data_IF_467723860444
#
_entry.id   IF_467723860444
#
_cell.length_a   1.000
_cell.length_b   1.000
_cell.length_c   1.000
_cell.angle_alpha   90.00
_cell.angle_beta   90.00
_cell.angle_gamma   90.00
#
_symmetry.space_group_name_H-M   'P 1'
#
loop_
_entity.id
_entity.type
_entity.pdbx_description
1 polymer ?
#
# COMPACT_ATOMS: atom_id res chain seq x y z
N UNK A 1 11.86 21.38 27.53
CA UNK A 1 12.92 20.68 27.02
C UNK A 1 12.41 19.24 27.05
N UNK A 2 12.65 18.14 25.86
CA UNK A 2 12.64 16.98 26.48
C UNK A 2 13.62 16.02 26.30
N UNK A 3 14.22 15.22 27.41
CA UNK A 3 14.92 14.26 27.07
C UNK A 3 14.57 12.53 26.46
N UNK A 4 15.48 11.95 25.85
CA UNK A 4 15.44 10.51 25.46
C UNK A 4 15.18 9.55 27.13
N UNK A 5 14.55 8.88 26.82
CA UNK A 5 14.45 8.06 28.05
C UNK A 5 13.98 6.71 27.69
N UNK A 6 14.23 5.53 28.80
CA UNK A 6 13.71 3.69 28.02
C UNK A 6 14.67 3.61 27.05
N UNK A 7 15.90 3.83 26.37
CA UNK A 7 17.01 4.23 25.59
C UNK A 7 16.39 4.05 24.57
N UNK A 8 15.70 5.89 24.30
CA UNK A 8 15.30 6.16 23.11
C UNK A 8 13.93 5.80 22.73
N UNK A 9 13.48 4.81 23.07
CA UNK A 9 11.98 4.57 23.04
C UNK A 9 10.88 5.88 22.94
N UNK A 10 10.95 6.09 24.30
CA UNK A 10 10.27 7.45 24.31
C UNK A 10 11.40 8.99 24.60
N UNK A 11 10.41 9.79 24.59
CA UNK A 11 11.00 11.21 25.51
C UNK A 11 9.98 11.69 26.27
N UNK A 12 11.00 11.99 27.68
CA UNK A 12 10.15 12.48 28.63
C UNK A 12 10.49 14.23 29.13
N UNK A 13 9.64 15.30 29.45
CA UNK A 13 9.72 16.44 29.20
C UNK A 13 10.30 16.38 30.81
N UNK A 14 11.29 17.47 30.37
CA UNK A 14 12.25 17.47 32.13
C UNK A 14 11.25 18.86 32.99
N UNK A 15 10.12 19.24 32.36
CA UNK A 15 9.31 20.12 33.14
C UNK A 15 8.03 19.34 34.43
N UNK A 16 7.68 18.60 33.35
CA UNK A 16 6.42 17.53 34.07
C UNK A 16 6.73 16.62 34.04
N UNK A 17 7.44 15.96 33.41
CA UNK A 17 7.34 14.40 33.79
C UNK A 17 7.00 13.70 32.37
N UNK A 18 6.15 14.07 31.29
CA UNK A 18 4.97 14.01 30.01
C UNK A 18 5.87 13.27 29.48
N UNK A 19 5.42 11.72 29.19
CA UNK A 19 6.29 11.18 28.03
C UNK A 19 5.41 11.50 26.61
N UNK A 20 6.38 11.11 25.80
CA UNK A 20 6.04 11.19 24.35
C UNK A 20 6.67 10.55 23.45
N UNK A 21 5.68 9.50 23.01
CA UNK A 21 6.19 8.39 22.45
C UNK A 21 6.55 8.90 20.43
N UNK A 22 7.21 8.40 19.78
CA UNK A 22 7.45 8.26 18.42
C UNK A 22 6.40 7.93 18.01
N UNK A 23 5.46 9.00 16.83
CA UNK A 23 4.35 8.52 15.82
C UNK A 23 4.76 7.00 14.82
N UNK A 24 4.08 6.49 14.82
CA UNK A 24 3.81 5.59 13.94
C UNK A 24 2.93 5.45 12.78
N UNK A 25 2.56 6.43 11.79
CA UNK A 25 1.44 6.33 10.81
C UNK A 25 0.88 4.70 10.32
N UNK A 26 0.33 4.04 10.43
CA UNK A 26 -0.76 2.73 9.77
C UNK A 26 -0.90 3.48 8.13
N UNK A 27 -0.54 2.46 7.38
CA UNK A 27 -0.99 2.91 5.69
C UNK A 27 -1.29 1.41 5.79
N UNK A 28 -2.71 0.78 4.93
CA UNK A 28 -3.09 -0.25 4.04
C UNK A 28 -2.61 0.03 2.57
N UNK A 29 -1.54 -0.96 2.30
CA UNK A 29 -1.15 -1.48 0.45
C UNK A 29 -1.97 -2.67 0.17
N UNK A 30 -2.74 -2.68 -0.73
CA UNK A 30 -4.05 -3.44 -0.97
C UNK A 30 -3.30 -3.69 -2.88
N UNK A 31 -3.48 -5.93 -2.44
CA UNK A 31 -2.99 -6.04 -4.30
C UNK A 31 -4.39 -6.52 -4.06
N UNK A 32 -5.40 -5.68 -4.57
CA UNK A 32 -6.71 -5.85 -5.49
C UNK A 32 -6.19 -6.60 -7.20
N UNK A 33 -7.42 -7.64 -6.86
CA UNK A 33 -7.58 -8.74 -7.57
C UNK A 33 -8.90 -9.11 -8.04
N UNK A 34 -9.11 -9.34 -9.18
CA UNK A 34 -10.21 -10.06 -9.57
C UNK A 34 -9.92 -10.67 -11.48
N UNK A 35 -10.21 -11.99 -11.28
CA UNK A 35 -10.52 -12.91 -12.70
C UNK A 35 -8.97 -12.90 -13.10
N UNK A 36 -7.72 -13.33 -12.51
CA UNK A 36 -6.61 -13.73 -12.26
C UNK A 36 -5.79 -12.47 -12.70
N UNK A 37 -6.26 -11.51 -12.77
CA UNK A 37 -6.00 -9.94 -12.87
C UNK A 37 -5.35 -9.22 -11.82
N UNK A 38 -4.31 -8.39 -11.39
CA UNK A 38 -4.02 -7.51 -10.23
C UNK A 38 -4.39 -5.85 -11.15
N UNK A 39 -5.15 -5.64 -10.06
CA UNK A 39 -4.68 -3.30 -10.43
C UNK A 39 -3.72 -3.12 -9.36
N UNK A 40 -2.78 -2.24 -10.71
CA UNK A 40 -2.01 -1.71 -9.71
C UNK A 40 -2.33 -0.24 -10.44
N UNK A 41 -1.83 1.06 -10.19
CA UNK A 41 -1.75 2.84 -10.03
C UNK A 41 -0.83 3.27 -10.06
N UNK A 42 -0.56 4.41 -10.36
CA UNK A 42 0.57 5.21 -10.68
C UNK A 42 0.16 6.75 -10.13
N UNK A 43 0.47 7.07 -8.92
CA UNK A 43 0.84 7.92 -8.04
C UNK A 43 1.20 9.13 -9.02
N UNK A 44 0.42 10.74 -8.65
CA UNK A 44 0.90 11.45 -9.35
C UNK A 44 2.25 12.35 -9.23
N UNK A 45 2.91 12.38 -10.34
CA UNK A 45 4.45 12.83 -10.15
C UNK A 45 5.51 11.54 -10.26
N UNK A 46 4.75 10.03 -10.34
CA UNK A 46 5.52 8.93 -10.97
C UNK A 46 5.80 9.19 -12.12
N UNK A 47 7.17 8.61 -12.41
CA UNK A 47 7.84 8.34 -14.05
C UNK A 47 6.86 7.33 -14.50
N UNK A 48 6.56 8.05 -15.77
CA UNK A 48 5.96 6.79 -16.55
C UNK A 48 6.15 5.21 -16.66
N UNK A 49 5.07 4.86 -16.55
CA UNK A 49 5.17 3.26 -16.02
C UNK A 49 5.56 2.46 -14.76
N UNK A 50 5.98 3.83 -13.84
CA UNK A 50 6.09 3.38 -12.55
C UNK A 50 4.80 3.09 -11.54
N UNK A 51 4.10 1.78 -11.99
CA UNK A 51 3.04 1.35 -11.55
C UNK A 51 3.45 0.39 -10.23
N UNK A 52 2.21 0.88 -9.13
CA UNK A 52 2.05 -0.21 -7.55
C UNK A 52 1.25 -0.56 -7.40
N UNK A 53 0.95 -1.31 -6.25
CA UNK A 53 -0.59 -1.72 -5.75
C UNK A 53 -0.87 -0.11 -4.97
N UNK A 54 -1.90 -0.09 -4.69
CA UNK A 54 -2.47 1.28 -3.77
C UNK A 54 -2.03 1.49 -2.37
N UNK A 55 -2.20 2.32 -2.44
CA UNK A 55 -1.75 2.43 -0.76
C UNK A 55 -2.50 3.99 -0.21
N UNK A 56 -2.93 3.92 1.10
CA UNK A 56 -3.81 4.87 1.95
C UNK A 56 -3.32 4.38 3.05
N UNK A 57 -3.61 5.62 4.02
CA UNK A 57 -3.66 6.33 5.40
C UNK A 57 -4.87 5.42 5.96
N UNK A 58 -4.97 4.51 7.38
CA UNK A 58 -5.76 4.46 8.06
C UNK A 58 -6.12 5.27 8.89
N UNK A 59 -7.21 6.06 9.01
CA UNK A 59 -7.68 7.42 9.84
C UNK A 59 -7.68 6.66 11.25
N UNK A 60 -8.11 7.57 12.06
CA UNK A 60 -8.57 7.30 13.20
C UNK A 60 -10.01 7.22 13.44
N UNK A 61 -10.12 5.61 14.27
CA UNK A 61 -11.15 5.13 14.44
C UNK A 61 -11.46 4.31 13.57
N UNK A 62 -10.80 3.97 12.13
CA UNK A 62 -11.07 3.46 11.43
C UNK A 62 -10.51 1.94 11.60
N UNK A 63 -10.82 0.50 11.28
CA UNK A 63 -10.30 -0.79 10.91
C UNK A 63 -9.61 -0.84 9.42
N UNK A 64 -8.72 -1.63 9.91
CA UNK A 64 -7.73 -2.02 8.18
C UNK A 64 -8.46 -2.53 7.28
N UNK A 65 -9.78 -3.08 7.42
CA UNK A 65 -10.61 -3.62 6.16
C UNK A 65 -11.60 -2.30 5.92
N UNK A 66 -11.97 -1.60 6.72
CA UNK A 66 -12.31 -0.02 6.47
C UNK A 66 -11.67 0.68 5.89
N UNK A 67 -10.86 1.33 5.86
CA UNK A 67 -9.22 1.80 5.26
C UNK A 67 -9.54 0.96 3.66
N UNK A 68 -9.20 -0.17 3.89
CA UNK A 68 -8.83 -0.73 2.53
C UNK A 68 -9.95 -0.72 1.45
N UNK A 69 -11.46 -0.72 2.05
CA UNK A 69 -12.40 0.06 1.52
C UNK A 69 -12.70 1.01 0.63
N UNK A 70 -12.37 2.01 1.74
CA UNK A 70 -12.26 3.61 1.72
C UNK A 70 -11.79 3.76 0.65
N UNK A 71 -9.95 3.35 0.82
CA UNK A 71 -8.69 4.24 -0.36
C UNK A 71 -9.28 3.45 -1.86
N UNK A 72 -9.52 2.38 -1.62
CA UNK A 72 -9.60 1.30 -3.47
C UNK A 72 -10.91 2.56 -3.85
N UNK A 73 -12.32 2.68 -3.14
CA UNK A 73 -13.35 2.95 -3.45
C UNK A 73 -12.51 5.02 -4.34
N UNK A 74 -11.71 5.29 -3.01
CA UNK A 74 -11.79 6.55 -3.14
C UNK A 74 -11.17 6.76 -4.80
N UNK A 75 -9.94 6.36 -4.59
CA UNK A 75 -8.61 6.43 -5.33
C UNK A 75 -9.34 5.90 -6.95
N UNK A 76 -10.14 4.66 -7.08
CA UNK A 76 -10.36 3.91 -8.35
C UNK A 76 -12.11 3.47 -8.13
N UNK A 77 -12.82 3.57 -7.18
CA UNK A 77 -14.05 3.26 -7.57
C UNK A 77 -14.45 1.84 -7.52
N UNK A 78 -13.76 1.27 -6.63
CA UNK A 78 -13.81 -0.91 -6.78
C UNK A 78 -13.94 -0.66 -5.46
N UNK A 79 -15.26 -1.78 -5.79
CA UNK A 79 -15.88 -1.87 -4.36
C UNK A 79 -15.12 -3.46 -3.81
N UNK A 80 -14.57 -3.29 -2.43
CA UNK A 80 -13.90 -4.53 -2.06
C UNK A 80 -14.62 -5.78 -1.34
N UNK A 81 -15.05 -6.72 -1.77
CA UNK A 81 -15.78 -8.04 -1.06
C UNK A 81 -14.79 -8.55 -0.19
N UNK A 82 -13.54 -8.73 0.20
CA UNK A 82 -12.92 -9.27 0.71
C UNK A 82 -11.60 -8.91 0.82
N UNK A 83 -11.25 -8.81 1.88
CA UNK A 83 -9.61 -8.35 2.34
C UNK A 83 -8.74 -9.19 3.46
N UNK A 84 -8.07 -9.69 3.08
CA UNK A 84 -6.78 -10.41 3.93
C UNK A 84 -5.87 -9.81 4.27
N UNK A 85 -5.22 -10.03 5.46
CA UNK A 85 -4.08 -9.35 6.07
C UNK A 85 -2.76 -10.82 5.67
N UNK A 86 -1.63 -10.20 4.94
CA UNK A 86 -1.00 -11.18 4.59
C UNK A 86 0.79 -10.85 5.20
N UNK A 87 1.34 -9.56 5.58
CA UNK A 87 2.42 -9.18 6.15
C UNK A 87 2.41 -7.48 6.34
N UNK A 88 3.18 -7.32 7.56
CA UNK A 88 3.72 -5.70 7.08
C UNK A 88 4.89 -5.57 6.99
N UNK A 89 5.34 -4.33 7.03
CA UNK A 89 7.04 -3.45 6.93
C UNK A 89 6.71 -2.37 7.38
N UNK A 90 7.73 -2.09 8.49
CA UNK A 90 7.92 -0.92 8.87
C UNK A 90 8.58 0.20 7.35
N UNK A 91 8.30 1.49 7.49
CA UNK A 91 8.57 2.28 6.16
C UNK A 91 9.02 3.41 6.94
N UNK A 92 10.17 3.49 7.02
CA UNK A 92 10.88 4.71 7.80
C UNK A 92 10.99 6.12 7.68
N UNK A 93 10.50 6.48 6.13
CA UNK A 93 10.03 7.80 5.63
C UNK A 93 9.19 8.23 5.39
N UNK A 94 8.19 9.08 6.64
CA UNK A 94 9.35 9.77 7.89
C UNK A 94 8.68 8.67 8.71
N UNK A 95 7.49 7.67 9.29
CA UNK A 95 7.64 6.58 9.90
C UNK A 95 5.85 5.81 9.64
N UNK A 96 6.02 5.00 8.46
CA UNK A 96 4.98 4.67 8.12
C UNK A 96 4.95 3.32 8.80
N UNK A 97 3.58 2.49 9.20
CA UNK A 97 3.80 0.87 8.94
C UNK A 97 2.90 0.51 8.21
N UNK A 98 3.86 0.09 6.75
CA UNK A 98 2.43 -0.34 5.66
C UNK A 98 2.06 -1.97 6.27
N UNK A 99 0.82 -2.18 6.11
CA UNK A 99 -0.33 -3.40 6.32
C UNK A 99 -0.12 -3.73 4.74
N UNK A 100 -0.08 -4.70 4.38
CA UNK A 100 0.12 -5.44 3.24
C UNK A 100 -1.37 -6.41 3.40
N UNK A 101 -2.29 -6.12 2.37
CA UNK A 101 -3.41 -7.06 2.09
C UNK A 101 -3.01 -7.37 0.94
N UNK A 102 -4.59 -8.65 0.94
CA UNK A 102 -5.08 -9.04 -0.60
C UNK A 102 -6.12 -8.95 -0.08
N UNK A 103 -6.97 -8.31 -1.82
CA UNK A 103 -8.32 -7.68 -1.74
C UNK A 103 -8.88 -8.20 -2.76
N UNK A 104 -10.16 -8.93 -2.78
CA UNK A 104 -11.18 -8.95 -3.94
C UNK A 104 -12.31 -8.53 -4.63
N UNK A 105 -11.95 -7.79 -5.51
CA UNK A 105 -12.54 -6.77 -6.06
C UNK A 105 -14.54 -7.27 -6.86
N UNK A 106 -15.29 -6.42 -6.28
CA UNK A 106 -16.42 -7.02 -6.96
C UNK A 106 -16.58 -6.59 -8.35
N UNK A 107 -15.96 -5.99 -9.09
CA UNK A 107 -15.80 -5.48 -10.68
C UNK A 107 -15.24 -5.25 -11.21
N UNK A 108 -14.61 -5.09 -12.35
CA UNK A 108 -13.52 -4.08 -12.73
C UNK A 108 -13.41 -2.86 -13.51
N UNK A 109 -14.53 -2.29 -13.23
CA UNK A 109 -15.16 -1.27 -13.81
C UNK A 109 -14.54 -0.21 -12.98
N UNK A 110 -13.30 0.53 -13.25
CA UNK A 110 -12.56 1.51 -13.02
C UNK A 110 -13.15 3.15 -12.61
N UNK A 111 -13.18 4.03 -11.69
CA UNK A 111 -13.55 5.57 -11.56
C UNK A 111 -12.65 5.81 -11.51
N UNK A 112 -11.80 6.17 -11.97
CA UNK A 112 -9.93 7.23 -11.55
C UNK A 112 -10.18 8.16 -10.73
N UNK A 113 -10.12 8.63 -9.57
CA UNK A 113 -9.95 10.14 -9.46
C UNK A 113 -8.55 10.71 -9.09
N UNK A 114 -8.93 11.24 -10.54
CA UNK A 114 -7.58 11.86 -11.29
C UNK A 114 -6.94 12.93 -10.46
N UNK A 115 -7.58 13.51 -8.70
CA UNK A 115 -6.92 14.64 -8.23
C UNK A 115 -5.53 13.97 -7.00
N UNK A 116 -5.70 11.99 -7.16
CA UNK A 116 -4.63 11.48 -6.64
C UNK A 116 -4.11 10.15 -7.31
N UNK A 117 -4.89 9.60 -8.60
CA UNK A 117 -4.44 8.53 -9.37
C UNK A 117 -3.81 9.09 -10.76
N UNK A 118 -3.25 8.73 -11.37
CA UNK A 118 -2.74 9.81 -13.04
C UNK A 118 -3.05 8.53 -13.63
N UNK A 119 -3.10 6.87 -13.26
CA UNK A 119 -3.27 6.03 -14.13
C UNK A 119 -3.34 4.39 -13.31
N UNK A 120 -4.43 3.78 -13.52
CA UNK A 120 -4.80 2.90 -12.88
C UNK A 120 -5.25 1.95 -13.98
N UNK A 121 -4.96 0.40 -13.95
CA UNK A 121 -4.80 -0.81 -14.70
C UNK A 121 -4.63 -1.77 -14.50
N UNK A 122 -5.76 -2.56 -14.67
CA UNK A 122 -5.95 -4.35 -14.83
C UNK A 122 -4.34 -5.38 -15.38
N UNK A 123 -3.86 -5.65 -14.83
CA UNK A 123 -2.55 -6.46 -15.69
C UNK A 123 -3.10 -7.78 -14.82
N UNK A 124 -2.58 -9.20 -15.78
CA UNK A 124 -3.40 -10.41 -16.13
C UNK A 124 -1.60 -10.91 -14.94
N UNK A 125 -1.80 -11.88 -14.67
CA UNK A 125 -0.66 -12.83 -13.35
C UNK A 125 0.42 -13.07 -14.59
N UNK A 126 0.01 -13.13 -16.23
CA UNK A 126 1.08 -13.75 -16.97
C UNK A 126 2.25 -12.06 -17.46
N UNK A 127 1.12 -11.15 -17.20
CA UNK A 127 2.17 -9.92 -17.77
C UNK A 127 3.00 -9.52 -16.80
N UNK A 128 2.27 -9.71 -15.23
CA UNK A 128 3.05 -9.39 -14.11
C UNK A 128 4.57 -10.64 -14.22
N UNK A 129 4.32 -11.65 -14.55
CA UNK A 129 5.05 -12.51 -14.80
C UNK A 129 6.58 -11.96 -15.59
N UNK A 130 5.66 -11.58 -16.64
CA UNK A 130 6.73 -11.01 -17.71
C UNK A 130 7.75 -10.35 -17.66
N UNK A 131 7.31 -9.40 -16.79
CA UNK A 131 8.45 -7.43 -16.04
C UNK A 131 9.05 -8.30 -15.34
N UNK A 132 8.90 -9.52 -13.95
CA UNK A 132 9.84 -10.06 -13.38
C UNK A 132 10.73 -11.22 -13.61
N UNK A 133 10.48 -11.46 -14.79
CA UNK A 133 10.99 -12.36 -16.04
C UNK A 133 12.37 -11.60 -16.56
N UNK A 134 11.73 -10.21 -16.59
CA UNK A 134 12.72 -9.18 -17.76
C UNK A 134 12.41 -9.51 -19.10
N UNK A 135 11.19 -10.56 -19.13
CA UNK A 135 10.87 -10.65 -20.76
C UNK A 135 9.54 -9.91 -21.08
N UNK A 136 9.71 -8.47 -20.75
CA UNK A 136 8.24 -8.05 -20.92
C UNK A 136 8.11 -6.64 -19.95
N UNK A 137 7.67 -5.59 -20.53
CA UNK A 137 7.79 -4.23 -20.17
C UNK A 137 7.07 -3.38 -19.75
N UNK A 138 5.16 -4.45 -19.38
CA UNK A 138 4.25 -3.77 -19.18
C UNK A 138 3.91 -2.96 -18.05
N UNK A 139 5.05 -2.83 -16.68
CA UNK A 139 5.19 -1.27 -15.98
C UNK A 139 6.77 -1.87 -15.72
N UNK A 140 7.29 -0.63 -15.05
CA UNK A 140 8.49 -0.76 -14.36
C UNK A 140 8.47 -1.73 -13.26
N UNK A 141 9.35 -2.60 -13.61
CA UNK A 141 9.87 -3.12 -11.90
C UNK A 141 9.85 -3.03 -10.45
N UNK A 142 9.21 -3.06 -9.63
CA UNK A 142 9.07 -2.68 -8.61
C UNK A 142 10.76 -3.21 -7.66
N UNK A 143 11.32 -2.04 -6.90
CA UNK A 143 12.09 -2.75 -6.11
C UNK A 143 12.05 -3.67 -5.42
N UNK A 144 12.97 -4.90 -5.22
CA UNK A 144 13.21 -5.70 -4.26
C UNK A 144 12.82 -5.19 -2.66
N UNK A 145 12.84 -4.28 -2.07
CA UNK A 145 13.40 -4.15 -1.10
C UNK A 145 11.23 -3.62 -0.75
N UNK A 146 11.08 -3.38 -1.42
CA UNK A 146 9.16 -2.64 -1.35
C UNK A 146 8.29 -3.74 -0.87
N UNK A 147 7.69 -3.46 0.17
CA UNK A 147 6.15 -4.52 0.30
C UNK A 147 5.47 -4.97 -0.93
N UNK A 148 4.72 -3.88 -1.78
CA UNK A 148 4.54 -4.24 -3.29
C UNK A 148 5.18 -5.26 -3.95
N UNK A 149 6.42 -4.85 -4.23
CA UNK A 149 6.86 -5.93 -4.85
C UNK A 149 6.57 -7.24 -3.71
N UNK A 150 7.04 -7.90 -2.76
CA UNK A 150 6.65 -8.81 -2.01
C UNK A 150 4.79 -9.41 -2.12
N UNK A 151 4.19 -8.33 -2.27
CA UNK A 151 2.93 -9.02 -2.42
C UNK A 151 2.54 -9.46 -3.92
N UNK A 152 3.12 -8.85 -4.76
CA UNK A 152 3.32 -9.32 -6.40
C UNK A 152 3.65 -10.50 -6.73
N UNK A 153 4.73 -10.86 -6.16
CA UNK A 153 5.50 -11.96 -6.11
C UNK A 153 5.17 -13.37 -5.16
N UNK A 154 4.25 -13.14 -4.00
CA UNK A 154 3.45 -14.23 -3.27
C UNK A 154 2.25 -14.27 -4.68
N UNK A 155 1.74 -13.71 -5.12
CA UNK A 155 0.64 -13.73 -6.29
C UNK A 155 1.04 -14.52 -7.62
N UNK A 156 1.99 -14.23 -7.72
CA UNK A 156 2.41 -14.94 -8.74
C UNK A 156 3.14 -16.01 -9.18
N UNK A 157 3.60 -16.39 -7.50
CA UNK A 157 4.16 -18.22 -7.30
C UNK A 157 3.04 -18.88 -6.84
N UNK A 158 1.57 -18.32 -6.50
CA UNK A 158 0.71 -18.86 -5.70
C UNK A 158 -0.28 -19.38 -6.97
#
# INVERSE_FOLDING_TARGET
>A
MTQPSSGGIKRECNSCSSEHFPRVNPVVIMLIISNNKVLLGRGKGWPEGAMSALAGFISPGETIEEAVKRETYEEVGIKIKNAQYVFSQPWPWPSQLMIGMVCEADNEDLNINTDEIEEAKWFTKDQVKAVYDNSGDHFLKLPKFTIAHHLLRNWIES
#
